data_IF_272033763788
#
_entry.id   IF_272033763788
#
_cell.length_a   1.000
_cell.length_b   1.000
_cell.length_c   1.000
_cell.angle_alpha   90.00
_cell.angle_beta   90.00
_cell.angle_gamma   90.00
#
_symmetry.space_group_name_H-M   'P 1'
#
loop_
_entity.id
_entity.type
_entity.pdbx_description
1 polymer ?
#
# COMPACT_ATOMS: atom_id res chain seq x y z
N UNK A 1 -3.76 1.39 17.15
CA UNK A 1 -4.64 1.44 16.17
C UNK A 1 -5.74 1.92 16.69
N UNK A 2 -6.77 1.59 17.89
CA UNK A 2 -7.80 1.98 18.04
C UNK A 2 -7.64 4.09 19.14
N UNK A 3 -6.03 4.03 18.84
CA UNK A 3 -5.70 5.70 18.98
C UNK A 3 -5.88 6.32 17.88
N UNK A 4 -5.60 5.97 16.37
CA UNK A 4 -6.14 6.98 15.86
C UNK A 4 -7.37 7.21 15.59
N UNK A 5 -8.28 6.45 15.40
CA UNK A 5 -9.90 6.56 15.55
C UNK A 5 -10.44 7.29 16.53
N UNK A 6 -10.29 7.36 17.78
CA UNK A 6 -9.96 8.36 18.47
C UNK A 6 -9.59 9.49 18.55
N UNK A 7 -8.50 9.68 18.16
CA UNK A 7 -8.09 11.27 17.76
C UNK A 7 -8.51 12.08 16.86
N UNK A 8 -9.02 11.19 15.74
CA UNK A 8 -9.41 12.20 14.45
C UNK A 8 -10.95 11.68 14.75
N UNK A 9 -11.66 11.11 15.26
CA UNK A 9 -12.99 10.74 15.13
C UNK A 9 -13.71 10.55 13.60
N UNK A 10 -12.61 9.43 12.75
CA UNK A 10 -13.37 9.09 11.70
C UNK A 10 -13.60 7.68 11.80
N UNK A 11 -14.56 7.40 11.09
CA UNK A 11 -14.66 6.03 10.48
C UNK A 11 -13.83 5.34 9.67
N UNK A 12 -13.26 3.96 9.90
CA UNK A 12 -12.52 2.72 9.51
C UNK A 12 -12.67 2.73 8.20
N UNK A 13 -13.93 3.01 7.26
CA UNK A 13 -13.98 3.05 6.00
C UNK A 13 -13.33 4.14 5.20
N UNK A 14 -12.94 5.25 6.12
CA UNK A 14 -12.16 6.22 5.55
C UNK A 14 -10.36 6.11 5.56
N UNK A 15 -9.58 5.01 5.88
CA UNK A 15 -8.64 4.61 6.08
C UNK A 15 -8.43 3.69 4.76
N UNK A 16 -6.97 3.88 4.23
CA UNK A 16 -6.26 3.09 3.51
C UNK A 16 -5.05 2.33 4.24
N UNK A 17 -4.67 1.26 4.07
CA UNK A 17 -2.89 0.83 4.51
C UNK A 17 -2.18 0.49 3.73
N UNK A 18 -0.98 0.47 3.50
CA UNK A 18 -0.04 0.17 2.31
C UNK A 18 0.95 -1.73 3.03
N UNK A 19 0.79 -2.31 2.56
CA UNK A 19 1.35 -3.70 2.85
C UNK A 19 2.05 -4.19 2.03
N UNK A 20 3.34 -4.20 2.46
CA UNK A 20 4.49 -4.45 1.25
C UNK A 20 5.01 -6.40 0.85
N UNK A 21 5.17 -6.71 0.32
CA UNK A 21 5.73 -7.84 -0.48
C UNK A 21 6.84 -8.28 -0.61
N UNK A 22 7.46 -9.12 -0.63
CA UNK A 22 8.81 -9.61 -0.94
C UNK A 22 8.98 -11.06 -2.01
N UNK A 23 9.08 -10.87 -2.86
CA UNK A 23 9.76 -12.34 -3.49
C UNK A 23 11.07 -11.79 -4.45
N UNK A 24 11.91 -12.93 -3.75
CA UNK A 24 13.43 -12.53 -3.82
C UNK A 24 13.99 -11.09 -3.48
N UNK A 25 14.58 -10.49 -4.33
CA UNK A 25 14.72 -9.04 -4.47
C UNK A 25 13.47 -8.17 -4.64
N UNK A 26 12.70 -8.64 -5.25
CA UNK A 26 11.90 -7.64 -5.77
C UNK A 26 10.33 -7.22 -4.69
N UNK A 27 10.35 -5.96 -4.40
CA UNK A 27 9.10 -5.57 -3.35
C UNK A 27 7.75 -4.89 -4.28
N UNK A 28 6.91 -5.11 -3.43
CA UNK A 28 5.31 -5.07 -4.34
C UNK A 28 4.50 -4.37 -3.29
N UNK A 29 4.15 -3.38 -3.39
CA UNK A 29 3.01 -2.37 -2.54
C UNK A 29 2.04 -2.90 -2.65
N UNK A 30 1.09 -3.29 -1.94
CA UNK A 30 -0.76 -3.31 -2.29
C UNK A 30 -0.76 -2.15 -0.99
N UNK A 31 -1.86 -1.06 -1.95
CA UNK A 31 -2.90 -0.31 -1.28
C UNK A 31 -4.42 -0.88 -1.10
N UNK A 32 -5.03 -1.11 0.03
CA UNK A 32 -6.10 -0.97 -0.12
C UNK A 32 -6.61 -0.82 0.99
N UNK A 33 -8.35 -0.64 1.37
CA UNK A 33 -8.87 -0.52 2.42
C UNK A 33 -8.47 -0.73 4.13
N UNK A 34 -8.74 -0.12 4.98
CA UNK A 34 -8.07 -0.32 6.16
C UNK A 34 -8.45 -1.94 6.78
N UNK A 35 -10.03 -1.74 6.71
CA UNK A 35 -10.99 -3.18 7.36
C UNK A 35 -10.61 -4.44 6.19
N UNK A 36 -10.06 -4.10 4.57
CA UNK A 36 -9.63 -5.17 3.68
C UNK A 36 -8.74 -6.19 4.10
N UNK A 37 -8.65 -7.18 3.79
CA UNK A 37 -8.21 -8.51 4.05
C UNK A 37 -7.12 -9.09 3.23
N UNK A 38 -6.29 -9.10 2.95
CA UNK A 38 -5.46 -9.94 1.38
C UNK A 38 -4.39 -10.72 2.07
N UNK A 39 -4.51 -11.69 1.12
CA UNK A 39 -4.07 -13.64 1.64
C UNK A 39 -3.06 -13.20 0.50
N UNK A 40 -1.94 -13.72 0.63
CA UNK A 40 -0.68 -14.24 0.00
C UNK A 40 -0.76 -14.80 -1.63
N UNK A 41 -2.04 -15.75 -1.55
CA UNK A 41 -2.47 -16.28 -2.75
C UNK A 41 -3.03 -14.98 -3.84
N UNK A 42 -3.91 -13.50 -3.09
CA UNK A 42 -4.06 -13.31 -3.72
C UNK A 42 -3.46 -12.06 -4.31
N UNK A 43 -2.41 -11.89 -4.02
CA UNK A 43 -1.15 -11.34 -3.87
C UNK A 43 -0.28 -11.52 -5.12
N UNK A 44 -0.23 -12.94 -5.29
CA UNK A 44 0.11 -13.71 -5.95
C UNK A 44 -0.59 -13.74 -7.79
N UNK A 45 -1.86 -13.57 -7.45
CA UNK A 45 -2.37 -13.74 -8.46
C UNK A 45 -2.82 -12.42 -9.34
N UNK A 46 -2.60 -11.11 -8.17
CA UNK A 46 -2.39 -9.74 -8.94
C UNK A 46 -1.10 -9.33 -9.70
N UNK A 47 0.03 -10.32 -9.06
CA UNK A 47 1.37 -10.24 -9.50
C UNK A 47 1.00 -11.43 -11.27
N UNK A 48 0.71 -12.21 -11.20
CA UNK A 48 0.47 -13.12 -12.65
C UNK A 48 1.65 -13.99 -12.08
N UNK A 49 1.53 -14.36 -10.96
CA UNK A 49 2.17 -15.72 -10.42
C UNK A 49 1.84 -16.79 -10.50
N UNK A 50 2.74 -17.93 -10.28
CA UNK A 50 2.68 -19.62 -10.30
C UNK A 50 2.04 -20.05 -8.30
N UNK A 51 1.40 -20.66 -8.35
CA UNK A 51 1.47 -21.29 -6.80
C UNK A 51 2.88 -21.39 -6.78
N UNK A 52 3.88 -21.97 -7.07
CA UNK A 52 5.03 -21.98 -7.01
C UNK A 52 5.82 -20.49 -6.51
N UNK A 53 5.62 -19.95 -7.55
CA UNK A 53 6.30 -18.26 -6.70
C UNK A 53 5.26 -17.79 -5.74
N UNK A 54 3.80 -17.85 -5.79
CA UNK A 54 3.15 -17.83 -4.39
C UNK A 54 3.78 -18.17 -3.09
N UNK A 55 4.50 -19.46 -3.03
CA UNK A 55 5.14 -19.62 -1.90
C UNK A 55 6.16 -19.48 -1.12
N UNK A 56 6.83 -18.42 -2.33
CA UNK A 56 8.29 -17.90 -1.99
C UNK A 56 7.87 -16.12 -1.47
N UNK A 57 6.48 -15.94 -1.30
CA UNK A 57 6.54 -14.27 -1.38
C UNK A 57 6.22 -14.40 0.55
N UNK A 58 6.66 -13.62 0.63
CA UNK A 58 6.09 -13.04 2.49
C UNK A 58 5.63 -11.54 2.47
N UNK A 59 5.50 -11.45 3.47
CA UNK A 59 5.18 -9.83 4.04
C UNK A 59 6.58 -9.24 4.32
N UNK A 60 6.55 -8.23 3.94
CA UNK A 60 8.00 -7.57 3.62
C UNK A 60 8.07 -6.88 5.48
N UNK A 61 8.82 -7.55 6.07
CA UNK A 61 9.60 -7.35 7.58
C UNK A 61 10.47 -5.92 7.16
N UNK A 62 11.39 -5.64 6.27
CA UNK A 62 11.97 -4.86 5.78
C UNK A 62 11.67 -4.24 4.89
N UNK A 63 11.07 -2.37 4.72
CA UNK A 63 10.83 -2.04 3.99
C UNK A 63 12.66 -1.23 3.28
N UNK A 64 12.57 -0.42 2.45
CA UNK A 64 13.79 0.09 1.42
C UNK A 64 13.92 1.44 2.42
N UNK A 65 13.07 2.10 3.33
CA UNK A 65 13.66 3.21 4.41
C UNK A 65 13.00 2.72 5.71
N UNK A 66 13.98 3.61 6.53
CA UNK A 66 13.40 3.17 8.10
C UNK A 66 11.94 3.71 8.75
N UNK A 67 10.85 2.51 8.90
CA UNK A 67 9.83 3.18 9.52
C UNK A 67 9.79 2.63 11.18
N UNK A 68 9.23 3.61 11.62
CA UNK A 68 8.35 3.04 12.45
C UNK A 68 7.65 1.77 12.48
N UNK A 69 7.22 0.96 13.30
CA UNK A 69 6.09 -0.39 12.93
C UNK A 69 5.10 0.45 12.88
N UNK A 70 4.02 0.01 11.59
CA UNK A 70 2.94 0.18 11.38
C UNK A 70 2.80 1.24 10.53
N UNK A 71 3.81 2.33 10.15
CA UNK A 71 3.54 3.34 9.29
C UNK A 71 4.27 3.44 7.49
N UNK A 72 3.70 2.25 7.36
CA UNK A 72 3.86 1.77 6.19
C UNK A 72 2.90 2.85 5.26
N UNK A 73 3.21 3.81 3.98
CA UNK A 73 2.43 4.47 3.24
C UNK A 73 3.07 4.36 1.77
N UNK A 74 2.12 4.87 0.65
CA UNK A 74 2.43 4.87 -0.72
C UNK A 74 3.66 5.58 -1.18
N UNK A 75 3.07 6.84 -0.51
CA UNK A 75 4.21 7.80 -0.87
C UNK A 75 5.91 7.94 -0.52
N UNK A 76 6.42 7.09 -1.31
CA UNK A 76 7.66 6.74 -0.59
C UNK A 76 8.69 7.67 -1.67
N UNK A 77 10.30 7.81 -1.23
CA UNK A 77 10.96 8.50 -1.40
C UNK A 77 11.57 8.32 -3.10
N UNK A 78 11.73 9.42 -4.10
CA UNK A 78 12.52 8.75 -5.19
C UNK A 78 13.90 8.05 -5.47
N UNK A 79 14.43 8.00 -4.33
CA UNK A 79 15.30 7.04 -3.86
C UNK A 79 15.14 5.78 -3.31
N UNK A 80 13.68 5.56 -2.75
CA UNK A 80 13.07 4.52 -2.26
C UNK A 80 12.01 3.58 -3.53
N UNK A 81 11.55 4.53 -3.98
CA UNK A 81 11.27 4.04 -5.80
C UNK A 81 11.97 3.04 -6.55
N UNK A 82 13.06 3.42 -6.24
CA UNK A 82 13.50 1.83 -7.14
C UNK A 82 14.34 0.76 -6.74
N UNK A 83 13.59 0.44 -5.17
CA UNK A 83 13.30 -0.40 -4.64
C UNK A 83 11.94 -1.20 -4.45
N UNK A 84 11.28 -0.39 -5.13
CA UNK A 84 9.75 -1.29 -5.27
C UNK A 84 9.58 -1.04 -6.70
N UNK A 85 8.83 -2.51 -7.04
CA UNK A 85 8.42 -2.92 -8.26
C UNK A 85 7.32 -2.65 -8.83
N UNK A 86 6.61 -2.56 -7.87
CA UNK A 86 5.28 -2.49 -7.97
C UNK A 86 4.21 -1.59 -7.17
N UNK A 87 3.17 -0.78 -7.24
CA UNK A 87 2.25 -0.32 -6.32
C UNK A 87 1.29 -0.57 -6.75
N UNK A 88 0.27 -1.35 -6.17
CA UNK A 88 -1.04 -2.11 -6.61
C UNK A 88 -2.74 -1.57 -5.60
N UNK A 89 -3.12 -0.49 -6.53
CA UNK A 89 -4.19 -0.14 -5.87
C UNK A 89 -5.34 -1.23 -5.84
N UNK A 90 -6.10 -1.34 -5.02
CA UNK A 90 -6.64 -2.51 -4.82
C UNK A 90 -8.41 -1.85 -4.69
N UNK A 91 -9.52 -2.06 -5.36
CA UNK A 91 -10.64 -1.74 -5.28
C UNK A 91 -10.95 -0.98 -3.99
N UNK A 92 -11.32 0.53 -3.96
CA UNK A 92 -11.74 0.86 -3.11
C UNK A 92 -13.09 1.63 -3.08
N UNK A 93 -14.38 1.14 -2.18
CA UNK A 93 -15.89 1.50 -2.80
C UNK A 93 -16.21 2.72 -1.88
N UNK A 94 -15.38 3.86 -2.12
CA UNK A 94 -15.55 5.79 -1.49
C UNK A 94 -15.33 6.29 -2.94
N UNK A 95 -15.93 7.59 -2.90
CA UNK A 95 -15.27 8.99 -3.58
C UNK A 95 -15.06 10.03 -2.81
N UNK A 96 -14.80 9.85 -0.97
CA UNK A 96 -14.57 10.47 0.03
C UNK A 96 -12.94 10.53 -0.29
N UNK A 97 -12.39 11.77 0.53
CA UNK A 97 -11.37 11.46 0.90
C UNK A 97 -11.14 10.54 1.78
N UNK A 98 -9.68 9.93 1.92
CA UNK A 98 -9.21 8.87 2.84
C UNK A 98 -7.84 9.26 3.45
N UNK A 99 -7.41 8.26 4.40
CA UNK A 99 -6.27 8.54 4.76
C UNK A 99 -4.98 7.19 4.83
N UNK A 100 -4.01 8.14 4.36
CA UNK A 100 -3.06 7.05 4.29
C UNK A 100 -2.06 7.40 5.21
N UNK A 101 -0.99 6.40 5.78
CA UNK A 101 -0.26 6.86 6.90
C UNK A 101 0.79 7.53 6.13
N UNK A 102 1.55 8.27 6.32
CA UNK A 102 2.71 9.07 5.51
C UNK A 102 4.03 7.79 6.50
N UNK A 103 4.78 7.35 5.28
CA UNK A 103 5.74 6.39 5.11
C UNK A 103 6.94 7.03 6.45
N UNK A 104 7.16 6.16 7.22
CA UNK A 104 7.70 6.02 8.69
C UNK A 104 7.60 7.21 10.05
N UNK A 105 6.45 7.93 9.60
CA UNK A 105 5.34 8.57 10.95
C UNK A 105 4.16 8.16 10.90
N UNK A 106 3.93 7.40 12.32
CA UNK A 106 2.88 6.84 12.50
C UNK A 106 1.49 7.94 12.75
N UNK A 107 1.74 9.20 13.31
CA UNK A 107 1.97 10.18 13.74
C UNK A 107 0.95 11.58 12.31
N UNK A 108 1.36 11.26 11.12
CA UNK A 108 1.03 12.24 10.19
C UNK A 108 0.31 11.07 9.29
N UNK A 109 -1.08 11.74 8.93
CA UNK A 109 -1.53 11.33 7.41
C UNK A 109 -1.62 11.78 6.44
N UNK A 110 -1.77 11.50 5.24
CA UNK A 110 -2.03 12.47 3.90
C UNK A 110 -3.97 11.87 3.93
N UNK A 111 -4.59 13.15 3.47
CA UNK A 111 -5.98 13.28 3.20
C UNK A 111 -5.48 13.76 1.49
N UNK A 112 -6.59 12.71 0.82
CA UNK A 112 -6.49 13.02 -0.50
C UNK A 112 -7.40 11.74 -0.94
N UNK A 113 -8.44 11.90 -2.19
CA UNK A 113 -9.10 10.94 -3.00
C UNK A 113 -8.23 9.70 -2.77
N UNK A 114 -8.99 8.47 -3.01
CA UNK A 114 -8.28 7.22 -3.44
C UNK A 114 -7.50 7.50 -5.40
N UNK A 115 -8.36 7.71 -5.72
CA UNK A 115 -7.80 7.90 -7.25
C UNK A 115 -7.02 9.15 -7.72
N UNK A 116 -7.48 10.47 -6.46
CA UNK A 116 -6.24 11.07 -6.78
C UNK A 116 -4.69 10.58 -6.21
N UNK A 117 -4.84 9.76 -5.03
CA UNK A 117 -3.45 9.32 -5.09
C UNK A 117 -3.06 8.29 -5.96
N UNK A 118 -3.72 7.61 -6.65
CA UNK A 118 -3.07 6.66 -7.85
C UNK A 118 -3.00 7.63 -8.88
N UNK A 119 -3.63 8.21 -9.16
CA UNK A 119 -3.11 9.31 -10.02
C UNK A 119 -1.88 9.80 -10.16
N UNK A 120 -1.47 10.37 -9.24
CA UNK A 120 -0.78 11.40 -8.43
C UNK A 120 0.83 10.31 -8.73
N UNK A 121 0.72 9.52 -7.94
CA UNK A 121 1.69 8.11 -7.96
C UNK A 121 1.97 7.41 -9.10
N UNK A 122 0.77 7.44 -9.98
CA UNK A 122 1.19 7.01 -11.37
C UNK A 122 1.56 7.61 -12.20
N UNK A 123 1.41 9.16 -12.07
CA UNK A 123 2.07 9.97 -13.18
C UNK A 123 3.55 10.01 -12.94
N UNK A 124 3.93 9.93 -11.35
CA UNK A 124 5.45 10.21 -10.88
C UNK A 124 5.83 8.87 -10.96
N UNK A 125 5.79 7.77 -11.14
CA UNK A 125 5.98 6.29 -10.79
C UNK A 125 5.40 5.22 -11.97
N UNK A 126 4.69 6.01 -13.15
CA UNK A 126 4.41 5.47 -14.17
C UNK A 126 4.14 3.78 -14.34
N UNK A 127 4.64 2.92 -15.10
CA UNK A 127 4.13 1.64 -15.19
C UNK A 127 4.50 0.88 -13.50
N UNK A 128 4.96 1.25 -12.95
CA UNK A 128 5.53 1.55 -11.32
C UNK A 128 3.76 0.65 -10.89
N UNK A 129 3.14 1.70 -11.40
CA UNK A 129 1.36 1.68 -10.47
C UNK A 129 0.58 0.92 -11.19
N UNK A 130 -0.30 0.12 -10.54
CA UNK A 130 -1.24 -0.50 -11.51
C UNK A 130 -2.42 -0.61 -10.59
N UNK A 131 -3.67 -0.81 -10.84
CA UNK A 131 -4.80 -0.73 -10.30
C UNK A 131 -5.38 -2.57 -10.44
N UNK A 132 -5.50 -3.02 -9.33
CA UNK A 132 -5.97 -4.63 -8.77
C UNK A 132 -7.14 -4.50 -9.39
N UNK A 133 -7.51 -5.14 -10.68
CA UNK A 133 -8.63 -5.52 -11.58
C UNK A 133 -8.58 -5.54 -13.42
N UNK A 134 -7.38 -4.96 -13.35
CA UNK A 134 -7.25 -4.37 -14.96
C UNK A 134 -6.40 -6.13 -15.45
#
# INVERSE_FOLDING_TARGET
MEQKQKILGWEESRFAKTLYFTDQQKIYGFILPMSEKIKLKDVAQYLGKSKKEAARMTLSEILPYRQERHSAGPFISEKDEQLVDKLIFLPFQTQESVDFTFPGRMDISIHITYMDAFSLLKEKYKDKVCYGGD
#
